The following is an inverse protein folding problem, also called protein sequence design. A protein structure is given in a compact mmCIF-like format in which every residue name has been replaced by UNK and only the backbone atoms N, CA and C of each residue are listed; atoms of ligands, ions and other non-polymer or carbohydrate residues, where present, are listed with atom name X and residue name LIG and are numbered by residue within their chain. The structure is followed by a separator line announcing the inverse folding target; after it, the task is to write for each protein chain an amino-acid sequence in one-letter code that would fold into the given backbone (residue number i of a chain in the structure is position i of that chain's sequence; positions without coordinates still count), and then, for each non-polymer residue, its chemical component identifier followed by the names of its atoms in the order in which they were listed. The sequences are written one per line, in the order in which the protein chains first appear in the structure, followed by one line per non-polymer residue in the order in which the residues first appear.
data_IF_294061758665
#
_entry.id   IF_294061758665
#
_cell.length_a   1.000
_cell.length_b   1.000
_cell.length_c   1.000
_cell.angle_alpha   90.00
_cell.angle_beta   90.00
_cell.angle_gamma   90.00
#
_symmetry.space_group_name_H-M   'P 1'
#
loop_
_entity.id
_entity.type
_entity.pdbx_description
1 polymer ?
#
# COMPACT_ATOMS: atom_id res chain seq x y z
N UNK A 1 33.61 26.10 -35.95
CA UNK A 1 33.66 24.85 -35.06
C UNK A 1 32.67 23.52 -35.70
N UNK A 2 32.98 23.15 -35.90
CA UNK A 2 32.06 21.92 -36.47
C UNK A 2 31.39 20.66 -35.72
N UNK A 3 30.34 21.06 -35.09
CA UNK A 3 29.40 20.41 -34.53
C UNK A 3 29.27 18.58 -34.54
N UNK A 4 30.12 17.96 -33.09
CA UNK A 4 29.95 16.74 -33.31
C UNK A 4 28.61 15.94 -32.91
N UNK A 5 28.49 15.40 -33.98
CA UNK A 5 27.20 14.69 -33.69
C UNK A 5 27.85 12.99 -33.07
N UNK A 6 27.10 13.13 -32.12
CA UNK A 6 26.53 12.23 -30.74
C UNK A 6 25.49 11.54 -31.00
N UNK A 7 25.73 10.48 -31.48
CA UNK A 7 24.16 9.54 -31.73
C UNK A 7 24.52 8.12 -32.50
N UNK A 8 26.14 7.62 -32.45
CA UNK A 8 26.57 5.80 -32.75
C UNK A 8 25.99 5.28 -31.62
N UNK A 9 24.80 5.34 -31.44
CA UNK A 9 24.08 3.91 -31.18
C UNK A 9 24.93 3.11 -31.56
N UNK A 10 25.45 1.56 -31.56
CA UNK A 10 25.50 0.59 -31.68
C UNK A 10 24.16 -0.23 -32.46
N UNK A 11 24.07 -0.10 -33.64
CA UNK A 11 23.06 -1.15 -34.54
C UNK A 11 23.40 -2.33 -34.26
N UNK A 12 23.51 -3.69 -33.96
CA UNK A 12 23.87 -4.23 -33.39
C UNK A 12 24.39 -5.43 -35.53
N UNK A 13 24.92 -5.97 -35.41
CA UNK A 13 25.75 -6.81 -36.71
C UNK A 13 25.02 -6.73 -37.37
N UNK A 14 24.91 -5.94 -38.68
CA UNK A 14 24.07 -5.93 -39.85
C UNK A 14 24.80 -6.48 -41.02
N UNK A 15 25.39 -7.34 -41.47
CA UNK A 15 26.44 -8.00 -41.95
C UNK A 15 26.13 -9.34 -41.63
N UNK A 16 25.89 -10.47 -42.90
CA UNK A 16 25.94 -11.92 -42.33
C UNK A 16 27.22 -12.49 -41.82
N UNK A 17 28.41 -12.34 -41.60
CA UNK A 17 29.18 -12.47 -40.94
C UNK A 17 29.13 -12.46 -39.24
N UNK A 18 29.19 -10.76 -39.32
CA UNK A 18 28.38 -10.21 -38.14
C UNK A 18 27.47 -10.70 -37.47
N UNK A 19 26.65 -11.17 -38.21
CA UNK A 19 25.21 -12.22 -37.08
C UNK A 19 25.81 -13.72 -36.73
N UNK A 20 26.92 -14.44 -37.74
CA UNK A 20 27.30 -15.74 -37.31
C UNK A 20 28.30 -15.52 -36.43
N UNK A 21 28.82 -14.83 -36.22
CA UNK A 21 29.70 -14.35 -34.77
C UNK A 21 29.25 -13.88 -33.91
N UNK A 22 28.00 -13.33 -33.94
CA UNK A 22 26.88 -13.30 -32.53
C UNK A 22 26.38 -14.70 -32.42
N UNK A 23 25.73 -15.21 -33.56
CA UNK A 23 25.53 -16.72 -32.87
C UNK A 23 25.91 -17.33 -32.25
N UNK A 24 27.34 -17.50 -32.22
CA UNK A 24 28.83 -18.70 -31.71
C UNK A 24 28.23 -18.21 -30.31
N UNK A 25 28.11 -16.84 -29.83
CA UNK A 25 28.40 -16.10 -28.68
C UNK A 25 26.88 -16.97 -27.68
N UNK A 26 25.84 -17.31 -27.98
CA UNK A 26 24.65 -17.48 -27.84
C UNK A 26 25.07 -19.40 -27.36
N UNK A 27 26.14 -19.65 -28.12
CA UNK A 27 26.41 -21.56 -27.76
C UNK A 27 27.49 -21.53 -27.07
N UNK A 28 28.35 -21.01 -27.40
CA UNK A 28 29.82 -20.69 -26.36
C UNK A 28 29.82 -20.88 -24.82
N UNK A 29 28.85 -19.82 -24.28
CA UNK A 29 28.69 -19.74 -22.55
C UNK A 29 27.29 -19.73 -22.50
N UNK A 30 26.42 -19.63 -23.34
CA UNK A 30 24.81 -20.07 -22.98
C UNK A 30 24.34 -19.05 -22.68
N UNK A 31 24.74 -17.46 -22.19
CA UNK A 31 24.62 -16.21 -21.39
C UNK A 31 23.58 -15.28 -22.70
N UNK A 32 23.80 -15.46 -23.68
CA UNK A 32 23.45 -14.97 -24.66
C UNK A 32 22.02 -15.51 -25.30
N UNK A 33 22.17 -17.35 -24.63
CA UNK A 33 21.10 -17.93 -25.61
C UNK A 33 19.79 -17.76 -25.17
N UNK A 34 18.70 -17.83 -26.54
CA UNK A 34 17.49 -17.86 -26.80
C UNK A 34 16.98 -18.71 -26.25
N UNK A 35 17.17 -20.43 -26.07
CA UNK A 35 16.56 -21.07 -24.84
C UNK A 35 16.49 -20.74 -23.61
N UNK A 36 15.39 -21.32 -23.05
CA UNK A 36 14.79 -21.54 -21.50
C UNK A 36 15.76 -21.94 -20.63
N UNK A 37 16.16 -23.53 -21.52
CA UNK A 37 16.97 -24.37 -20.67
C UNK A 37 17.86 -24.97 -21.68
N UNK A 38 19.07 -24.78 -21.29
CA UNK A 38 20.33 -25.35 -21.81
C UNK A 38 20.63 -27.02 -21.93
N UNK A 39 21.21 -27.72 -22.59
CA UNK A 39 21.72 -28.68 -22.79
C UNK A 39 22.23 -29.48 -20.68
N UNK A 40 22.99 -28.84 -20.72
CA UNK A 40 23.45 -29.31 -19.63
C UNK A 40 22.65 -28.49 -18.31
N UNK A 41 21.46 -27.91 -18.25
CA UNK A 41 20.56 -27.56 -16.93
C UNK A 41 19.45 -28.32 -16.67
N UNK A 42 19.25 -28.94 -15.72
CA UNK A 42 18.90 -29.40 -14.85
C UNK A 42 16.86 -29.23 -15.16
N UNK A 43 15.85 -30.02 -15.76
CA UNK A 43 14.63 -29.65 -16.25
C UNK A 43 14.01 -29.60 -15.24
N UNK A 44 14.00 -30.63 -13.97
CA UNK A 44 13.50 -30.63 -12.57
C UNK A 44 13.80 -29.22 -11.77
N UNK A 45 15.23 -28.89 -11.67
CA UNK A 45 14.91 -27.59 -10.65
C UNK A 45 14.56 -26.30 -10.96
N UNK A 46 14.98 -26.15 -12.96
CA UNK A 46 13.69 -25.22 -13.51
C UNK A 46 12.36 -25.30 -13.31
N UNK A 47 11.69 -26.35 -13.01
CA UNK A 47 10.40 -26.54 -13.15
C UNK A 47 9.86 -26.16 -11.66
N UNK A 48 10.53 -26.58 -10.54
CA UNK A 48 11.14 -26.73 -8.98
C UNK A 48 10.44 -24.82 -8.86
N UNK A 49 11.02 -24.36 -9.45
CA UNK A 49 11.27 -23.22 -9.34
C UNK A 49 10.66 -22.31 -9.63
N UNK A 50 10.04 -22.96 -10.86
CA UNK A 50 8.43 -22.47 -11.37
C UNK A 50 7.45 -22.65 -10.52
N UNK A 51 7.09 -23.50 -9.99
CA UNK A 51 6.23 -24.23 -9.10
C UNK A 51 6.18 -22.91 -8.31
N UNK A 52 7.54 -23.12 -7.26
CA UNK A 52 7.55 -22.55 -6.25
C UNK A 52 7.19 -20.25 -6.52
N UNK A 53 7.19 -19.76 -7.76
CA UNK A 53 6.74 -19.01 -7.50
C UNK A 53 5.13 -18.88 -8.21
N UNK A 54 4.51 -19.66 -8.79
CA UNK A 54 3.46 -20.02 -9.12
C UNK A 54 2.47 -20.79 -7.63
N UNK A 55 2.78 -21.10 -6.48
CA UNK A 55 2.26 -21.05 -5.22
C UNK A 55 2.44 -20.11 -4.22
N UNK A 56 3.64 -19.15 -4.14
CA UNK A 56 3.59 -18.25 -3.63
C UNK A 56 2.63 -17.23 -3.66
N UNK A 57 2.01 -16.99 -4.91
CA UNK A 57 1.78 -15.55 -6.16
C UNK A 57 -0.23 -16.08 -6.26
N UNK A 58 -0.23 -17.66 -6.51
CA UNK A 58 -1.41 -18.70 -6.38
C UNK A 58 -2.19 -17.48 -7.63
N UNK A 59 -1.67 -17.05 -8.83
CA UNK A 59 -1.81 -16.01 -9.81
C UNK A 59 -3.84 -16.78 -10.72
N UNK A 60 -4.37 -15.82 -10.05
CA UNK A 60 -6.11 -15.92 -10.38
C UNK A 60 -6.74 -15.87 -11.93
N UNK A 61 -5.58 -15.05 -12.52
CA UNK A 61 -6.04 -14.71 -14.24
C UNK A 61 -4.70 -14.78 -15.39
N UNK A 62 -5.54 -15.41 -16.39
CA UNK A 62 -4.19 -14.71 -17.37
C UNK A 62 -3.15 -13.87 -17.33
N UNK A 63 -3.14 -11.88 -16.92
CA UNK A 63 -2.20 -11.61 -17.25
C UNK A 63 -1.56 -11.58 -15.65
N UNK A 64 -2.10 -12.23 -14.77
CA UNK A 64 -1.04 -12.20 -13.47
C UNK A 64 -0.37 -13.75 -13.81
N UNK A 65 -0.85 -14.90 -14.14
CA UNK A 65 -0.41 -16.23 -14.63
C UNK A 65 0.93 -15.87 -15.78
N UNK A 66 0.75 -14.44 -16.71
CA UNK A 66 1.73 -14.33 -17.63
C UNK A 66 2.82 -13.58 -16.78
N UNK A 67 2.92 -12.66 -16.10
CA UNK A 67 3.81 -11.99 -14.81
C UNK A 67 4.76 -12.94 -14.13
N UNK A 68 3.72 -13.95 -13.51
CA UNK A 68 4.52 -15.24 -12.26
C UNK A 68 5.63 -15.86 -13.53
N UNK A 69 4.94 -15.99 -14.40
CA UNK A 69 5.96 -16.97 -15.62
C UNK A 69 7.29 -16.18 -16.48
N UNK A 70 6.99 -14.89 -16.31
CA UNK A 70 7.77 -13.88 -16.88
C UNK A 70 8.95 -13.55 -15.67
N UNK A 71 8.41 -13.65 -14.34
CA UNK A 71 9.32 -13.41 -12.99
C UNK A 71 10.46 -14.53 -12.52
N UNK A 72 10.02 -15.67 -13.16
CA UNK A 72 9.70 -17.30 -12.64
C UNK A 72 11.45 -17.20 -13.83
N UNK A 73 11.23 -16.76 -15.14
CA UNK A 73 12.01 -17.28 -15.99
C UNK A 73 13.07 -16.03 -15.96
N UNK A 74 12.75 -14.92 -15.27
CA UNK A 74 13.83 -13.63 -15.41
C UNK A 74 14.58 -14.05 -13.63
N UNK A 75 14.12 -14.66 -12.84
CA UNK A 75 15.08 -15.70 -11.86
C UNK A 75 15.90 -16.42 -12.67
N UNK A 76 15.21 -17.77 -13.08
CA UNK A 76 16.02 -18.58 -13.32
C UNK A 76 17.49 -18.27 -14.42
N UNK A 77 17.21 -17.00 -15.32
CA UNK A 77 18.14 -15.89 -16.04
C UNK A 77 18.93 -16.26 -15.48
N UNK A 78 18.88 -15.24 -14.14
CA UNK A 78 19.30 -14.69 -13.10
C UNK A 78 20.80 -15.44 -12.61
N UNK A 79 19.86 -16.93 -11.80
CA UNK A 79 20.81 -17.55 -11.49
C UNK A 79 21.55 -18.27 -12.63
N UNK A 80 21.21 -18.44 -13.72
CA UNK A 80 22.20 -18.87 -15.49
C UNK A 80 23.03 -17.86 -14.77
N UNK A 81 23.14 -16.58 -15.12
CA UNK A 81 24.42 -15.78 -14.93
C UNK A 81 25.42 -15.64 -14.19
N UNK A 82 24.42 -15.89 -12.78
CA UNK A 82 25.55 -16.26 -11.23
C UNK A 82 26.18 -17.25 -11.63
N UNK A 83 25.50 -18.17 -11.53
CA UNK A 83 26.55 -19.84 -12.36
C UNK A 83 27.88 -19.42 -13.40
N UNK A 84 27.55 -18.75 -14.53
CA UNK A 84 28.61 -18.45 -15.48
C UNK A 84 29.47 -17.43 -15.16
N UNK A 85 29.11 -16.21 -14.10
CA UNK A 85 30.10 -15.47 -13.45
C UNK A 85 31.12 -16.24 -12.66
N UNK A 86 30.33 -17.03 -12.03
CA UNK A 86 30.86 -17.75 -10.75
C UNK A 86 32.06 -18.62 -11.74
N UNK A 87 31.90 -19.50 -12.85
CA UNK A 87 32.30 -20.46 -13.56
C UNK A 87 33.38 -19.78 -14.33
N UNK A 88 33.42 -18.43 -14.22
CA UNK A 88 34.50 -17.64 -15.10
C UNK A 88 35.25 -16.99 -14.45
N UNK A 89 35.19 -16.52 -13.04
CA UNK A 89 35.87 -16.60 -12.31
C UNK A 89 36.89 -17.53 -11.47
N UNK A 90 36.41 -18.56 -11.46
CA UNK A 90 37.25 -20.09 -11.17
C UNK A 90 37.70 -20.65 -11.94
N UNK A 91 37.64 -20.21 -13.08
CA UNK A 91 38.70 -20.68 -14.51
C UNK A 91 39.61 -19.74 -14.95
N UNK A 92 39.66 -18.11 -13.94
CA UNK A 92 40.43 -17.38 -13.94
C UNK A 92 41.46 -17.68 -12.41
N UNK A 93 40.59 -17.95 -11.29
CA UNK A 93 41.42 -18.69 -10.08
C UNK A 93 42.33 -19.98 -10.73
N UNK A 94 41.85 -21.07 -11.06
CA UNK A 94 42.57 -21.93 -11.58
C UNK A 94 44.08 -21.94 -12.43
N UNK A 95 43.58 -20.63 -13.28
CA UNK A 95 44.72 -19.92 -14.10
C UNK A 95 46.10 -19.42 -13.52
N UNK A 96 45.62 -18.30 -12.47
CA UNK A 96 46.26 -17.41 -11.65
C UNK A 96 45.44 -17.39 -10.10
N UNK A 97 46.19 -18.06 -9.42
CA UNK A 97 45.30 -17.95 -7.82
C UNK A 97 45.52 -16.31 -7.26
N UNK A 98 46.19 -15.87 -7.39
CA UNK A 98 46.30 -14.61 -6.59
C UNK A 98 45.44 -12.98 -7.67
N UNK A 99 44.85 -13.26 -7.25
CA UNK A 99 43.34 -11.91 -7.28
C UNK A 99 44.38 -10.82 -7.83
N UNK A 100 45.38 -10.38 -7.57
CA UNK A 100 45.86 -9.12 -7.23
C UNK A 100 47.33 -9.25 -8.76
N UNK A 101 47.24 -9.98 -9.39
CA UNK A 101 48.19 -10.89 -10.58
C UNK A 101 47.22 -11.19 -11.80
N UNK A 102 45.70 -10.86 -11.70
CA UNK A 102 45.11 -10.78 -12.81
C UNK A 102 45.46 -10.26 -13.50
N UNK A 103 45.36 -10.88 -15.49
CA UNK A 103 46.02 -9.66 -16.16
C UNK A 103 44.82 -8.99 -16.37
N UNK A 104 44.99 -8.11 -17.21
CA UNK A 104 43.69 -7.59 -18.32
C UNK A 104 42.75 -8.65 -19.01
N UNK A 105 43.13 -9.50 -19.73
CA UNK A 105 42.42 -10.32 -20.24
C UNK A 105 41.52 -11.27 -19.44
N UNK A 106 41.84 -11.40 -17.90
CA UNK A 106 41.41 -11.85 -16.56
C UNK A 106 40.07 -10.65 -16.78
N UNK A 107 40.16 -9.96 -16.13
CA UNK A 107 39.20 -8.53 -15.96
C UNK A 107 38.32 -8.37 -17.03
N UNK A 108 38.85 -8.40 -18.62
CA UNK A 108 37.90 -8.29 -19.95
C UNK A 108 37.01 -9.69 -19.41
N UNK A 109 37.04 -10.31 -19.37
CA UNK A 109 35.82 -12.15 -19.13
C UNK A 109 35.14 -11.58 -17.85
N UNK A 110 35.79 -11.42 -16.79
CA UNK A 110 34.56 -10.77 -15.64
C UNK A 110 33.77 -9.82 -16.16
N UNK A 111 34.18 -8.83 -16.60
CA UNK A 111 33.62 -7.25 -17.13
C UNK A 111 32.57 -8.16 -18.08
N UNK A 112 32.39 -8.65 -19.01
CA UNK A 112 31.53 -9.31 -19.89
C UNK A 112 30.52 -10.47 -19.26
N UNK A 113 30.97 -11.02 -18.26
CA UNK A 113 30.14 -11.80 -17.33
C UNK A 113 29.40 -11.10 -16.58
N UNK A 114 30.06 -10.05 -15.51
CA UNK A 114 29.14 -8.53 -14.63
C UNK A 114 27.87 -8.11 -15.84
N UNK A 115 28.33 -7.57 -17.16
CA UNK A 115 27.16 -7.08 -17.88
C UNK A 115 26.04 -7.76 -18.19
N UNK A 116 26.02 -9.70 -18.16
CA UNK A 116 25.50 -9.97 -18.18
C UNK A 116 24.39 -10.07 -17.29
N UNK A 117 24.92 -10.75 -15.98
CA UNK A 117 24.68 -10.28 -14.50
C UNK A 117 23.73 -9.23 -14.39
N UNK A 118 24.33 -8.55 -14.72
CA UNK A 118 23.47 -6.51 -14.16
C UNK A 118 22.10 -6.63 -15.36
N UNK A 119 22.42 -6.85 -16.32
CA UNK A 119 21.09 -7.30 -17.28
C UNK A 119 20.07 -8.29 -16.75
N UNK A 120 20.27 -9.16 -16.80
CA UNK A 120 19.50 -10.55 -15.79
C UNK A 120 18.71 -9.92 -14.51
N UNK A 121 19.90 -9.45 -13.26
CA UNK A 121 19.48 -8.82 -12.49
C UNK A 121 18.14 -7.28 -12.87
N UNK A 122 18.89 -6.76 -13.41
CA UNK A 122 17.74 -5.85 -14.10
C UNK A 122 16.21 -5.93 -14.42
N UNK A 123 16.23 -6.84 -15.40
CA UNK A 123 15.24 -7.61 -16.38
C UNK A 123 14.45 -8.44 -14.70
N UNK A 124 15.25 -9.46 -13.58
CA UNK A 124 14.12 -10.03 -12.82
C UNK A 124 13.56 -8.71 -11.74
N UNK A 125 14.25 -7.59 -11.26
CA UNK A 125 13.75 -6.66 -10.46
C UNK A 125 12.70 -5.87 -11.30
N UNK A 126 12.76 -5.39 -12.38
CA UNK A 126 11.18 -5.04 -13.47
C UNK A 126 10.52 -5.85 -13.48
N UNK A 127 10.68 -6.95 -13.78
CA UNK A 127 8.94 -8.11 -13.62
C UNK A 127 8.71 -8.12 -12.58
N UNK A 128 9.71 -8.33 -11.65
CA UNK A 128 9.28 -8.65 -9.76
C UNK A 128 8.42 -7.37 -9.60
N UNK A 129 8.79 -6.27 -9.35
CA UNK A 129 8.10 -4.98 -9.17
C UNK A 129 6.80 -4.86 -9.92
N UNK A 130 6.55 -5.10 -11.16
CA UNK A 130 5.26 -5.33 -12.33
C UNK A 130 4.22 -6.21 -11.48
N UNK A 131 5.08 -7.66 -10.93
CA UNK A 131 3.85 -8.61 -10.07
C UNK A 131 3.33 -8.02 -8.60
N UNK A 132 4.41 -7.72 -8.13
CA UNK A 132 3.99 -6.81 -7.26
C UNK A 132 2.78 -5.87 -7.17
N UNK A 133 3.32 -4.80 -7.94
CA UNK A 133 2.53 -3.27 -8.34
C UNK A 133 1.16 -4.42 -8.70
N UNK A 134 1.24 -5.13 -9.71
CA UNK A 134 -0.44 -6.23 -9.87
C UNK A 134 -1.27 -6.57 -8.60
N UNK A 135 -0.36 -7.28 -7.96
CA UNK A 135 -0.85 -7.41 -6.52
C UNK A 135 -1.28 -6.39 -5.70
N UNK A 136 -0.48 -5.70 -5.93
CA UNK A 136 -0.92 -3.99 -4.75
C UNK A 136 -2.52 -3.47 -5.28
N UNK A 137 -2.37 -3.78 -6.81
CA UNK A 137 -3.73 -2.97 -7.24
C UNK A 137 -5.10 -4.14 -7.24
N UNK A 138 -4.95 -5.12 -7.66
CA UNK A 138 -5.87 -5.93 -6.98
C UNK A 138 -6.62 -5.97 -5.59
N UNK A 139 -5.88 -5.87 -4.64
CA UNK A 139 -5.98 -5.47 -3.17
C UNK A 139 -6.86 -4.24 -3.56
N UNK A 140 -6.03 -3.36 -3.81
CA UNK A 140 -6.55 -1.88 -3.67
C UNK A 140 -8.06 -2.20 -4.51
N UNK A 141 -8.15 -2.63 -5.61
CA UNK A 141 -9.53 -3.13 -6.48
C UNK A 141 -10.88 -3.77 -5.68
N UNK A 142 -10.58 -4.50 -5.14
CA UNK A 142 -11.05 -5.36 -4.21
C UNK A 142 -11.85 -4.97 -2.98
N UNK A 143 -10.86 -3.78 -2.52
CA UNK A 143 -11.21 -2.93 -1.48
C UNK A 143 -12.26 -1.88 -1.80
N UNK A 144 -12.14 -1.58 -3.05
CA UNK A 144 -13.01 -0.68 -4.03
C UNK A 144 -14.23 -1.02 -4.00
N UNK A 145 -13.97 -2.09 -4.98
CA UNK A 145 -15.60 -2.73 -5.02
C UNK A 145 -16.24 -3.06 -3.67
N UNK A 146 -15.58 -3.75 -3.22
CA UNK A 146 -16.72 -3.50 -1.61
C UNK A 146 -16.96 -2.23 -1.00
N UNK A 147 -16.40 -1.25 -0.60
CA UNK A 147 -16.58 0.08 -0.76
C UNK A 147 -18.13 0.32 -1.88
N UNK A 148 -17.75 0.14 -2.79
CA UNK A 148 -19.24 0.45 -3.73
C UNK A 148 -20.05 -0.48 -3.94
N UNK A 149 -20.01 -1.57 -3.38
CA UNK A 149 -21.12 -2.65 -3.16
C UNK A 149 -21.89 -2.46 -1.76
N UNK A 150 -21.21 -1.72 -0.68
CA UNK A 150 -21.40 -1.66 0.63
C UNK A 150 -22.87 -0.30 0.19
N UNK A 151 -22.04 0.87 -0.25
CA UNK A 151 -22.75 2.21 -1.03
C UNK A 151 -24.04 2.10 -1.77
N UNK A 152 -23.87 0.85 -2.62
CA UNK A 152 -25.19 0.46 -3.32
C UNK A 152 -25.79 -0.31 -2.33
N UNK A 153 -25.67 -0.84 -1.07
CA UNK A 153 -26.77 -1.55 0.16
C UNK A 153 -27.61 -0.17 0.62
N UNK A 154 -26.71 0.56 0.79
CA UNK A 154 -27.05 1.19 1.66
C UNK A 154 -27.95 2.70 1.05
N UNK A 155 -27.77 2.74 -0.19
CA UNK A 155 -28.55 3.07 -1.42
C UNK A 155 -29.85 2.40 -1.11
N UNK A 156 -29.73 1.22 -1.20
CA UNK A 156 -30.96 0.37 -1.42
C UNK A 156 -31.94 0.26 -0.43
N UNK A 157 -31.29 0.62 0.60
CA UNK A 157 -32.15 0.49 1.91
C UNK A 157 -32.48 1.53 2.42
N UNK A 158 -32.01 3.10 1.96
CA UNK A 158 -32.49 3.83 1.53
C UNK A 158 -34.00 4.06 0.93
N UNK A 159 -33.76 3.73 -0.39
CA UNK A 159 -34.70 3.40 -1.14
C UNK A 159 -36.19 2.71 -0.25
N UNK A 160 -35.67 1.31 0.08
CA UNK A 160 -36.93 0.69 0.87
C UNK A 160 -37.70 1.19 1.87
N UNK A 161 -36.96 2.46 2.67
CA UNK A 161 -37.25 2.85 3.92
C UNK A 161 -38.14 3.87 3.46
N UNK A 162 -37.97 4.52 2.33
CA UNK A 162 -38.35 5.42 1.47
C UNK A 162 -39.40 5.06 1.09
N UNK A 163 -39.65 3.92 0.48
CA UNK A 163 -41.25 3.02 0.17
C UNK A 163 -42.02 2.78 1.06
N UNK A 164 -41.32 2.80 2.11
CA UNK A 164 -42.46 2.16 3.52
C UNK A 164 -43.21 3.00 4.09
N UNK A 165 -42.63 4.18 3.92
CA UNK A 165 -43.39 5.62 5.03
C UNK A 165 -44.58 5.77 3.89
N UNK A 166 -45.45 5.94 5.00
CA UNK A 166 -47.17 6.12 4.96
C UNK A 166 -47.03 7.39 3.96
N UNK A 167 -48.01 7.58 3.23
CA UNK A 167 -48.20 8.80 2.12
C UNK A 167 -48.83 9.87 2.99
N UNK A 168 -48.26 10.53 2.39
CA UNK A 168 -48.03 12.63 3.28
C UNK A 168 -49.75 12.76 3.65
N UNK A 169 -50.35 12.68 4.19
CA UNK A 169 -51.72 13.30 5.15
C UNK A 169 -52.33 14.55 3.97
N UNK A 170 -53.01 14.29 2.73
CA UNK A 170 -53.70 15.46 2.34
C UNK A 170 -53.62 16.85 2.71
N UNK A 171 -53.17 17.55 2.16
CA UNK A 171 -53.04 18.82 2.49
C UNK A 171 -54.33 19.87 2.77
N UNK A 172 -54.55 19.87 4.08
CA UNK A 172 -56.05 21.06 4.73
C UNK A 172 -55.68 22.33 3.73
N UNK A 173 -56.69 22.54 3.16
CA UNK A 173 -56.39 24.14 2.46
C UNK A 173 -56.66 25.11 4.11
N UNK A 174 -55.31 25.59 4.26
CA UNK A 174 -55.30 26.69 4.91
C UNK A 174 -54.63 27.90 4.60
N UNK A 175 -55.26 29.29 4.33
CA UNK A 175 -54.82 30.28 3.54
C UNK A 175 -53.41 30.75 3.36
N UNK A 176 -53.04 30.62 2.14
CA UNK A 176 -51.85 31.73 1.78
C UNK A 176 -51.60 33.07 2.26
N UNK A 177 -50.73 32.92 3.43
CA UNK A 177 -49.10 34.10 3.59
C UNK A 177 -48.09 33.21 3.19
N UNK A 178 -47.91 33.87 1.91
CA UNK A 178 -46.43 33.57 1.28
C UNK A 178 -45.38 34.29 2.84
N UNK A 179 -44.93 33.20 3.50
CA UNK A 179 -43.34 33.43 4.37
C UNK A 179 -42.39 33.44 3.32
N UNK A 180 -41.58 34.32 3.41
CA UNK A 180 -40.34 34.60 2.21
C UNK A 180 -39.41 33.34 2.77
N UNK A 181 -38.67 32.89 1.51
CA UNK A 181 -37.60 31.95 1.34
C UNK A 181 -36.58 32.38 2.40
N UNK A 182 -36.57 31.37 3.73
CA UNK A 182 -35.51 31.39 4.62
C UNK A 182 -34.21 31.16 3.52
N UNK A 183 -33.48 32.27 2.91
CA UNK A 183 -32.52 32.29 2.81
C UNK A 183 -31.57 31.23 3.52
N UNK A 184 -30.17 30.40 3.17
CA UNK A 184 -29.37 29.58 4.14
C UNK A 184 -28.82 31.22 4.38
N UNK A 185 -28.25 32.01 5.33
CA UNK A 185 -27.49 32.45 5.85
C UNK A 185 -26.20 32.42 5.30
N UNK A 186 -25.67 33.31 4.26
CA UNK A 186 -24.40 33.00 3.57
C UNK A 186 -23.53 32.99 4.72
N UNK A 187 -22.53 31.95 5.02
CA UNK A 187 -21.58 32.11 6.36
C UNK A 187 -20.65 33.30 5.80
N UNK A 188 -20.52 34.25 7.01
CA UNK A 188 -20.09 35.41 7.12
C UNK A 188 -19.28 35.93 6.13
N UNK A 189 -19.43 36.49 5.52
CA UNK A 189 -18.99 37.35 4.07
C UNK A 189 -17.35 36.91 4.05
N UNK A 190 -16.49 36.22 3.66
CA UNK A 190 -14.59 36.12 3.33
C UNK A 190 -14.59 37.54 3.26
N UNK A 191 -13.76 38.13 4.37
CA UNK A 191 -13.16 39.39 4.39
C UNK A 191 -12.83 39.98 3.03
N UNK A 192 -12.85 41.30 2.71
CA UNK A 192 -12.34 41.62 1.07
C UNK A 192 -11.25 40.52 1.08
N UNK A 193 -10.25 40.57 1.87
CA UNK A 193 -9.02 40.08 1.39
C UNK A 193 -8.79 38.54 1.59
N UNK A 194 -10.00 37.60 2.22
CA UNK A 194 -10.21 36.11 1.97
C UNK A 194 -10.55 35.77 0.34
N UNK A 195 -11.33 36.78 0.48
CA UNK A 195 -12.08 36.66 -1.26
C UNK A 195 -11.03 37.28 -2.07
N UNK A 196 -9.38 38.21 -1.97
CA UNK A 196 -8.81 38.64 -3.09
C UNK A 196 -7.33 37.78 -2.70
N UNK A 197 -7.31 36.76 -1.79
CA UNK A 197 -6.46 36.54 -1.48
C UNK A 197 -6.53 34.85 -1.12
N UNK A 198 -6.77 34.05 -2.37
CA UNK A 198 -7.30 32.68 -1.72
C UNK A 198 -5.96 31.47 -1.99
N UNK A 199 -5.24 32.13 -1.85
CA UNK A 199 -4.01 31.08 -1.70
C UNK A 199 -3.85 30.67 -0.55
N UNK A 200 -4.86 30.39 0.17
CA UNK A 200 -5.04 29.49 1.22
C UNK A 200 -5.32 28.17 0.88
N UNK A 201 -6.18 28.25 -0.71
CA UNK A 201 -6.82 27.26 -0.82
C UNK A 201 -6.14 26.16 -2.59
N UNK A 202 -5.13 27.22 -2.00
CA UNK A 202 -4.24 26.68 -3.60
C UNK A 202 -3.34 25.36 -2.75
N UNK A 203 -3.31 24.23 -3.71
CA UNK A 203 -3.09 22.82 -3.00
C UNK A 203 -1.66 22.26 -2.77
N UNK A 204 -0.82 23.07 -3.81
CA UNK A 204 0.30 23.15 -3.61
C UNK A 204 0.91 24.36 -2.26
N UNK A 205 0.06 25.67 -1.77
CA UNK A 205 0.07 25.60 -0.55
C UNK A 205 0.00 25.36 0.51
N UNK A 206 -0.82 24.71 0.61
CA UNK A 206 -1.42 23.55 2.05
C UNK A 206 0.09 23.09 2.49
N UNK A 207 0.19 22.77 4.20
CA UNK A 207 0.83 22.18 4.78
C UNK A 207 0.49 20.58 4.72
N UNK A 208 2.05 20.27 4.07
CA UNK A 208 2.27 19.19 3.59
C UNK A 208 1.71 18.14 5.03
N UNK A 209 1.18 17.53 4.86
CA UNK A 209 1.09 16.06 6.30
C UNK A 209 1.92 14.67 6.10
N UNK A 210 2.63 14.31 6.67
CA UNK A 210 4.05 13.61 7.08
C UNK A 210 3.04 12.25 7.91
N UNK A 211 2.98 10.97 7.50
CA UNK A 211 1.97 10.46 7.70
C UNK A 211 3.25 8.95 7.89
N UNK A 212 3.07 8.08 9.22
CA UNK A 212 3.71 7.06 9.17
C UNK A 212 2.42 5.88 8.94
N UNK A 213 2.68 4.73 7.81
CA UNK A 213 1.88 3.66 7.82
C UNK A 213 2.29 2.32 8.26
N UNK A 214 0.96 1.86 8.69
CA UNK A 214 1.19 0.12 9.40
C UNK A 214 0.23 -0.35 8.55
N UNK A 215 0.25 -1.28 7.90
CA UNK A 215 -0.93 -1.93 7.50
C UNK A 215 -1.19 -3.92 8.84
N UNK A 216 -1.96 -3.66 9.03
CA UNK A 216 -2.20 -5.27 9.90
C UNK A 216 -3.43 -5.96 9.31
N UNK A 217 -2.66 -7.36 8.95
CA UNK A 217 -3.50 -8.51 8.24
C UNK A 217 -4.12 -9.41 9.54
N UNK A 218 -5.21 -9.39 9.39
CA UNK A 218 -6.05 -10.49 10.79
C UNK A 218 -6.51 -11.15 10.18
N UNK A 219 -6.67 -12.16 10.62
CA UNK A 219 -7.18 -13.68 9.97
C UNK A 219 -7.95 -14.70 10.93
N UNK A 220 -8.20 -15.36 11.08
CA UNK A 220 -8.67 -16.88 11.62
C UNK A 220 -8.17 -17.89 11.05
N UNK A 221 -6.81 -18.48 12.07
CA UNK A 221 -6.93 -19.74 11.60
C UNK A 221 -7.04 -20.81 12.66
N UNK A 222 -7.80 -21.80 12.42
CA UNK A 222 -7.83 -22.84 13.63
C UNK A 222 -9.00 -21.98 14.43
N UNK A 223 -10.03 -21.58 14.62
CA UNK A 223 -10.55 -20.29 14.99
C UNK A 223 -9.95 -19.97 16.54
N UNK A 224 -8.60 -19.12 15.90
CA UNK A 224 -8.00 -18.40 16.52
C UNK A 224 -7.60 -17.09 15.71
N UNK A 225 -7.64 -15.85 16.04
CA UNK A 225 -7.23 -14.51 15.63
C UNK A 225 -6.25 -14.57 15.22
N UNK A 226 -5.52 -14.55 14.27
CA UNK A 226 -4.05 -14.35 13.98
C UNK A 226 -3.81 -12.88 13.91
N UNK A 227 -2.93 -11.75 14.54
CA UNK A 227 -2.48 -10.31 13.75
C UNK A 227 -0.90 -10.13 13.31
N UNK A 228 -1.08 -9.75 12.40
CA UNK A 228 0.20 -9.65 11.90
C UNK A 228 0.51 -7.88 11.58
N UNK A 229 1.88 -7.71 11.97
CA UNK A 229 2.00 -5.71 11.51
C UNK A 229 3.05 -5.87 10.28
N UNK A 230 2.71 -4.87 9.54
CA UNK A 230 3.53 -4.48 8.33
C UNK A 230 3.64 -2.84 8.35
N UNK A 231 4.96 -2.58 8.31
CA UNK A 231 5.88 -2.91 9.60
C UNK A 231 5.51 -3.67 10.98
N UNK A 232 6.53 -4.05 11.43
CA UNK A 232 6.39 -4.23 13.03
C UNK A 232 6.88 -2.72 13.68
N UNK A 233 6.23 -2.71 15.31
CA UNK A 233 6.13 -2.08 16.00
C UNK A 233 7.20 -1.12 16.02
N UNK A 234 8.28 -1.98 16.25
CA UNK A 234 9.94 -1.21 16.62
C UNK A 234 10.51 -0.61 15.35
N UNK A 235 9.98 -2.04 14.00
CA UNK A 235 10.84 -0.88 13.05
C UNK A 235 9.87 0.18 12.25
N UNK A 236 8.75 0.41 12.71
CA UNK A 236 7.74 1.79 12.25
C UNK A 236 7.67 3.43 13.40
N UNK A 237 8.95 2.64 14.45
CA UNK A 237 9.46 3.50 15.48
C UNK A 237 11.04 4.22 14.66
N UNK A 238 11.78 3.31 14.09
CA UNK A 238 12.80 3.79 13.35
C UNK A 238 12.73 4.29 11.81
N UNK A 239 11.28 3.97 11.64
CA UNK A 239 11.06 4.73 10.26
C UNK A 239 11.01 5.68 10.75
N UNK A 240 10.22 6.20 11.73
CA UNK A 240 9.41 7.32 12.11
C UNK A 240 10.78 8.51 12.73
N UNK A 241 12.13 7.87 13.39
CA UNK A 241 13.25 8.45 14.02
C UNK A 241 13.92 9.21 12.48
N UNK A 242 14.03 8.41 11.06
CA UNK A 242 14.80 8.58 10.30
C UNK A 242 13.79 9.83 9.43
N UNK A 243 12.60 10.69 9.59
CA UNK A 243 11.72 11.48 9.46
C UNK A 243 12.23 12.88 9.46
N UNK A 244 12.58 13.57 8.59
CA UNK A 244 12.66 14.84 8.40
C UNK A 244 11.40 15.85 7.93
N UNK A 245 10.13 16.68 8.20
CA UNK A 245 10.13 16.33 9.22
C UNK A 245 9.62 15.75 10.23
N UNK A 246 9.23 15.05 11.49
CA UNK A 246 8.74 14.12 11.99
C UNK A 246 7.21 14.11 11.43
N UNK A 247 6.85 13.04 12.09
CA UNK A 247 5.69 12.47 11.38
C UNK A 247 4.39 13.62 11.95
N UNK A 248 3.41 13.87 11.33
CA UNK A 248 2.44 14.86 11.82
C UNK A 248 1.44 13.27 12.12
N UNK A 249 1.21 12.11 11.87
CA UNK A 249 0.10 11.13 12.16
C UNK A 249 -0.04 9.99 12.06
N UNK A 250 0.11 8.88 12.66
CA UNK A 250 0.10 7.37 12.53
C UNK A 250 -1.38 6.55 11.78
N UNK A 251 -0.87 6.02 10.49
CA UNK A 251 -2.49 5.31 10.49
C UNK A 251 -1.95 3.50 10.20
N UNK A 252 -3.02 3.39 11.06
CA UNK A 252 -3.34 1.58 10.81
C UNK A 252 -4.15 1.32 9.77
N UNK A 253 -4.12 -0.05 8.84
CA UNK A 253 -4.67 -0.31 7.69
C UNK A 253 -4.92 -1.75 8.16
N UNK A 254 -6.52 -1.86 8.85
CA UNK A 254 -6.79 -2.84 9.00
C UNK A 254 -7.43 -4.01 7.87
N UNK A 255 -6.64 -4.88 7.72
CA UNK A 255 -7.62 -6.47 6.84
C UNK A 255 -7.92 -7.12 7.39
N UNK A 256 -9.14 -6.95 7.34
CA UNK A 256 -10.09 -8.53 8.29
C UNK A 256 -10.66 -9.65 7.21
N UNK A 257 -9.29 -10.83 6.76
CA UNK A 257 -9.82 -11.74 5.38
C UNK A 257 -11.11 -12.71 5.70
N UNK A 258 -11.72 -12.55 7.24
CA UNK A 258 -12.21 -13.83 7.55
C UNK A 258 -13.29 -13.37 8.41
N UNK A 259 -13.54 -12.43 8.38
CA UNK A 259 -14.80 -11.81 9.65
C UNK A 259 -13.90 -10.64 10.39
N UNK A 260 -14.54 -9.79 10.81
CA UNK A 260 -14.16 -9.11 12.00
C UNK A 260 -13.93 -9.82 13.60
N UNK A 261 -13.20 -10.20 13.90
CA UNK A 261 -13.10 -11.57 15.09
C UNK A 261 -13.43 -10.30 16.31
N UNK A 262 -14.09 -11.10 17.87
CA UNK A 262 -14.88 -10.50 18.96
C UNK A 262 -13.69 -9.25 19.15
N UNK A 263 -11.95 -9.50 19.46
CA UNK A 263 -10.93 -8.73 19.92
C UNK A 263 -11.35 -7.43 19.54
N UNK A 264 -11.50 -7.48 18.24
CA UNK A 264 -11.75 -6.17 16.92
C UNK A 264 -12.85 -5.84 16.90
N UNK A 265 -14.10 -5.69 17.47
CA UNK A 265 -15.22 -5.35 17.13
C UNK A 265 -15.74 -4.22 17.17
N UNK A 266 -14.89 -3.60 18.10
CA UNK A 266 -14.34 -1.91 18.33
C UNK A 266 -14.25 -1.47 16.83
N UNK A 267 -13.67 -1.91 15.79
CA UNK A 267 -13.40 -1.64 14.55
C UNK A 267 -14.89 -1.50 13.42
N UNK A 268 -15.51 -2.01 13.91
CA UNK A 268 -16.84 -2.33 13.16
C UNK A 268 -17.91 -1.08 14.24
N UNK A 269 -18.28 -0.35 13.39
CA UNK A 269 -19.90 0.48 13.89
C UNK A 269 -20.68 -0.61 14.42
N UNK A 270 -21.31 0.15 16.11
CA UNK A 270 -21.79 -0.51 15.89
C UNK A 270 -23.73 -0.91 15.43
N UNK A 271 -23.78 -2.17 15.75
CA UNK A 271 -24.99 -2.67 14.45
C UNK A 271 -24.84 -3.24 13.19
N UNK A 272 -23.76 -2.69 12.57
CA UNK A 272 -22.83 -3.33 11.40
C UNK A 272 -22.92 -5.08 11.73
N UNK A 273 -23.40 -5.93 11.64
CA UNK A 273 -23.38 -7.22 11.80
C UNK A 273 -22.62 -7.81 10.82
N UNK A 274 -23.11 -7.01 9.10
CA UNK A 274 -22.73 -7.94 7.78
C UNK A 274 -20.89 -7.45 7.64
N UNK A 275 -20.52 -6.44 8.62
CA UNK A 275 -18.99 -6.06 8.44
C UNK A 275 -18.51 -7.33 8.95
N UNK A 276 -19.02 -7.63 10.69
CA UNK A 276 -18.67 -8.64 11.60
C UNK A 276 -18.11 -10.16 10.98
N UNK A 277 -19.21 -10.24 10.39
CA UNK A 277 -19.34 -11.75 9.34
C UNK A 277 -18.66 -11.37 8.17
N UNK A 278 -18.03 -10.26 7.22
CA UNK A 278 -17.27 -10.11 5.87
C UNK A 278 -15.81 -9.97 5.71
N UNK A 279 -16.06 -8.90 7.42
CA UNK A 279 -14.65 -8.20 7.54
C UNK A 279 -14.37 -7.39 6.42
N UNK A 280 -12.87 -6.93 5.81
CA UNK A 280 -12.93 -5.98 5.24
C UNK A 280 -11.99 -4.64 5.56
N UNK A 281 -11.95 -3.66 5.03
CA UNK A 281 -11.23 -2.71 5.67
C UNK A 281 -11.53 -2.06 6.83
N UNK A 282 -10.55 -1.52 7.54
CA UNK A 282 -10.46 -0.70 8.45
C UNK A 282 -9.34 0.67 8.60
N UNK A 283 -9.49 1.63 9.11
CA UNK A 283 -8.77 2.49 9.38
C UNK A 283 -8.51 3.02 10.96
N UNK A 284 -7.25 3.09 11.22
CA UNK A 284 -7.56 4.12 13.00
C UNK A 284 -6.48 4.73 12.78
N UNK A 285 -6.70 6.02 13.00
CA UNK A 285 -5.56 7.29 12.94
C UNK A 285 -5.90 8.16 14.21
N UNK A 286 -3.79 8.23 14.27
CA UNK A 286 -3.83 8.86 15.45
C UNK A 286 -2.78 9.79 15.30
N UNK A 287 -2.58 10.49 16.70
CA UNK A 287 -1.09 11.38 16.62
C UNK A 287 -0.13 9.94 17.25
N UNK A 288 1.18 10.58 16.49
CA UNK A 288 2.41 9.73 17.38
C UNK A 288 2.30 9.57 18.55
N UNK A 289 2.14 10.25 19.30
CA UNK A 289 2.05 10.05 20.73
C UNK A 289 1.01 9.58 20.97
N UNK A 290 -0.40 9.44 20.77
CA UNK A 290 -1.52 8.47 20.84
C UNK A 290 -1.10 7.15 20.55
N UNK A 291 -0.07 6.78 19.18
CA UNK A 291 0.22 5.56 19.23
C UNK A 291 1.23 4.98 19.95
N UNK A 292 2.34 5.63 20.47
CA UNK A 292 3.12 5.34 21.23
C UNK A 292 2.56 4.95 22.56
N UNK A 293 1.56 5.79 23.09
CA UNK A 293 0.64 4.81 24.19
C UNK A 293 -0.27 3.87 24.42
N UNK A 294 -0.76 3.76 22.95
CA UNK A 294 -1.51 2.94 22.18
C UNK A 294 -0.37 0.97 22.27
N UNK A 295 0.72 1.13 21.70
CA UNK A 295 1.41 0.07 21.64
C UNK A 295 2.30 -0.30 22.96
N UNK A 296 2.34 0.59 24.15
CA UNK A 296 2.18 0.46 25.45
C UNK A 296 1.52 -0.31 26.05
N UNK A 297 0.23 -0.17 25.85
CA UNK A 297 -0.84 -0.73 26.71
C UNK A 297 -1.35 -1.60 25.51
N UNK A 298 -0.56 -2.43 24.50
CA UNK A 298 -0.79 -3.28 23.84
C UNK A 298 0.23 -4.40 23.97
N UNK A 299 1.31 -3.91 24.40
CA UNK A 299 2.26 -4.80 25.18
C UNK A 299 1.61 -5.51 26.73
N UNK A 300 1.14 -4.53 27.45
CA UNK A 300 0.48 -5.48 28.48
C UNK A 300 -0.32 -6.56 28.11
N UNK A 301 -0.88 -6.74 27.07
CA UNK A 301 -2.01 -7.49 27.08
C UNK A 301 -1.25 -8.78 26.50
N UNK A 302 -2.04 -10.20 26.88
CA UNK A 302 -1.80 -11.17 27.21
C UNK A 302 -2.11 -12.35 25.50
N UNK A 303 -3.10 -11.29 25.26
CA UNK A 303 -4.41 -11.55 23.50
C UNK A 303 -3.16 -11.33 22.50
N UNK A 304 -1.90 -10.44 22.52
CA UNK A 304 -1.48 -10.09 21.43
C UNK A 304 -2.33 -8.95 20.24
N UNK A 305 -3.50 -8.82 20.40
CA UNK A 305 -4.08 -7.92 19.89
C UNK A 305 -3.97 -6.33 19.56
N UNK A 306 -4.78 -5.88 18.80
CA UNK A 306 -4.69 -4.42 18.62
C UNK A 306 -5.74 -4.02 19.13
N UNK A 307 -5.44 -2.42 20.45
CA UNK A 307 -6.78 -2.01 21.19
C UNK A 307 -7.42 -0.43 20.29
N UNK A 308 -8.00 -0.21 20.65
CA UNK A 308 -8.74 1.50 20.21
C UNK A 308 -7.82 2.60 20.78
N UNK A 309 -7.73 3.26 20.10
CA UNK A 309 -7.15 4.66 20.55
C UNK A 309 -7.29 5.14 22.18
N UNK A 310 -8.19 4.72 22.62
CA UNK A 310 -9.08 4.96 24.08
C UNK A 310 -9.59 6.89 23.75
N UNK A 311 -8.99 7.64 22.96
CA UNK A 311 -9.47 8.86 22.57
C UNK A 311 -10.26 9.51 21.28
N UNK A 312 -10.52 8.19 20.90
CA UNK A 312 -11.02 7.94 19.39
C UNK A 312 -10.34 8.05 18.37
N UNK A 313 -10.72 8.09 17.10
CA UNK A 313 -10.42 7.73 15.82
C UNK A 313 -10.04 9.06 15.03
N UNK A 314 -8.97 9.52 15.25
CA UNK A 314 -9.14 11.23 13.98
C UNK A 314 -9.67 11.34 13.08
N UNK A 315 -10.36 12.11 12.43
CA UNK A 315 -10.85 12.13 11.28
C UNK A 315 -9.79 12.39 10.40
N UNK A 316 -10.45 12.45 9.03
CA UNK A 316 -9.23 12.63 7.91
C UNK A 316 -9.05 14.44 7.90
N UNK A 317 -8.02 14.68 8.09
CA UNK A 317 -7.28 16.34 7.79
C UNK A 317 -7.97 16.97 6.49
N UNK A 318 -8.22 18.28 6.81
CA UNK A 318 -8.53 18.82 5.78
C UNK A 318 -7.94 19.22 4.36
N UNK A 319 -6.25 19.36 4.78
CA UNK A 319 -5.55 19.26 3.46
C UNK A 319 -5.19 18.09 3.02
N UNK A 320 -5.73 16.76 3.41
CA UNK A 320 -6.21 15.69 2.36
C UNK A 320 -7.52 15.58 2.03
N UNK A 321 -8.10 16.74 1.94
CA UNK A 321 -9.62 17.02 1.27
C UNK A 321 -10.50 16.68 2.67
N UNK A 322 -10.17 16.45 3.69
CA UNK A 322 -11.68 16.49 4.95
C UNK A 322 -12.48 15.00 3.78
N UNK A 323 -13.45 15.19 5.29
CA UNK A 323 -14.55 13.54 5.00
C UNK A 323 -15.62 14.05 5.75
N UNK A 324 -16.61 14.05 5.30
CA UNK A 324 -17.76 14.76 6.20
C UNK A 324 -18.74 13.38 6.38
N UNK A 325 -18.41 11.79 5.89
CA UNK A 325 -18.33 10.67 6.13
C UNK A 325 -19.12 10.86 7.83
N UNK A 326 -20.43 9.77 8.00
CA UNK A 326 -20.87 9.66 9.12
C UNK A 326 -19.58 8.54 10.22
N UNK A 327 -18.78 8.29 9.60
CA UNK A 327 -18.16 8.07 10.46
C UNK A 327 -16.65 9.00 10.94
N UNK A 328 -16.49 9.78 10.22
CA UNK A 328 -15.18 11.01 9.96
C UNK A 328 -16.12 12.16 10.85
N UNK A 329 -17.79 12.23 10.80
CA UNK A 329 -18.49 12.98 11.69
C UNK A 329 -18.47 12.61 13.13
N UNK A 330 -18.95 11.38 13.16
CA UNK A 330 -18.65 10.39 14.73
C UNK A 330 -17.81 11.10 15.53
N UNK A 331 -16.22 10.59 14.85
CA UNK A 331 -15.15 10.72 14.88
C UNK A 331 -14.74 11.92 15.67
N UNK A 332 -15.28 13.26 14.77
CA UNK A 332 -15.32 14.77 14.88
C UNK A 332 -15.97 14.73 16.55
N UNK A 333 -17.24 14.46 16.49
CA UNK A 333 -17.88 14.74 17.61
C UNK A 333 -17.17 13.94 18.98
N UNK A 334 -16.98 12.63 19.08
CA UNK A 334 -15.94 11.89 19.90
C UNK A 334 -14.87 13.05 20.72
N UNK A 335 -13.95 13.38 19.31
CA UNK A 335 -12.85 14.47 20.09
C UNK A 335 -13.59 15.57 20.49
N UNK A 336 -14.01 15.88 20.16
CA UNK A 336 -14.84 17.32 20.85
C UNK A 336 -15.42 17.69 21.92
N UNK A 337 -16.09 16.30 22.45
CA UNK A 337 -16.38 16.07 23.50
C UNK A 337 -15.45 15.44 24.53
N UNK A 338 -14.28 15.21 24.08
CA UNK A 338 -12.84 14.82 25.12
C UNK A 338 -12.27 15.84 25.54
N UNK A 339 -12.32 16.66 24.67
CA UNK A 339 -11.74 17.89 24.43
C UNK A 339 -12.75 19.09 25.93
N UNK A 340 -14.31 18.67 26.20
CA UNK A 340 -14.70 19.28 26.65
C UNK A 340 -13.81 19.47 28.86
N UNK A 341 -13.68 20.30 29.26
CA UNK A 341 -13.20 20.30 30.38
C UNK A 341 -14.70 20.14 31.71
N UNK A 342 -14.35 18.89 31.71
CA UNK A 342 -14.86 18.65 33.31
C UNK A 342 -15.05 20.04 34.05
N UNK A 343 -16.88 20.40 33.91
CA UNK A 343 -17.15 21.40 35.15
C UNK A 343 -18.17 20.95 36.08
N UNK A 344 -16.82 20.58 37.60
CA UNK A 344 -17.39 20.02 38.55
C UNK A 344 -19.12 20.60 39.02
N UNK A 345 -19.90 19.88 39.06
CA UNK A 345 -20.99 20.61 39.86
C UNK A 345 -20.80 21.13 41.02
N UNK A 346 -20.97 22.64 41.04
CA UNK A 346 -20.94 23.66 41.83
C UNK A 346 -21.77 22.99 43.36
N UNK A 347 -21.07 22.73 44.95
CA UNK A 347 -21.50 22.06 45.38
C UNK A 347 -23.01 23.02 46.00
N UNK A 348 -23.69 22.54 45.74
CA UNK A 348 -25.17 22.91 46.83
C UNK A 348 -25.11 23.71 47.95
N UNK A 349 -25.06 25.09 47.97
CA UNK A 349 -24.63 25.85 49.38
C UNK A 349 -25.90 25.46 50.10
N UNK A 350 -25.67 25.03 51.42
CA UNK A 350 -26.67 24.54 52.60
C UNK A 350 -27.29 25.76 52.82
N UNK A 351 -28.87 25.87 53.36
CA UNK A 351 -29.35 26.97 54.11
C UNK A 351 -29.13 27.47 55.35
N UNK A 352 -28.53 28.61 55.39
CA UNK A 352 -27.85 29.33 56.62
C UNK A 352 -28.87 29.17 58.00
N UNK A 353 -28.78 28.97 59.26
CA UNK A 353 -29.55 29.39 60.41
C UNK A 353 -29.69 30.84 60.61
#
# INVERSE_FOLDING_TARGET
MPELDHNHRSTGPRTRQGKENSSKNAIKHGSCSKALLLPNEDPQEQADLFQMWLDDYNPSTGPAMMLVREVATAHWLLVRQRRRYQEAEQCIYGEEQNAMDWTPEHHHRLDLFTRYLTSAERRFNKFLSQLEAMRNSRVREGFTMQRLELQQADIALKRERQAQKPPAPEPKAESSSKKPAKEKEPAAPESRAAALFQGQNNKKKQKKIHTLEQWVEIRTEDGNTVTKLFPSNEQLIEDGKKMWPAPDLVYRRFHFVDGVPPEYHWTAPEGDTARLETGGLGIQRMTPDTWLEVIEREKLREDGHLGPTGVGNLPRPKERGGCDCPVCSRNRAILDSASQPHIEPRPLSEPRP
#
